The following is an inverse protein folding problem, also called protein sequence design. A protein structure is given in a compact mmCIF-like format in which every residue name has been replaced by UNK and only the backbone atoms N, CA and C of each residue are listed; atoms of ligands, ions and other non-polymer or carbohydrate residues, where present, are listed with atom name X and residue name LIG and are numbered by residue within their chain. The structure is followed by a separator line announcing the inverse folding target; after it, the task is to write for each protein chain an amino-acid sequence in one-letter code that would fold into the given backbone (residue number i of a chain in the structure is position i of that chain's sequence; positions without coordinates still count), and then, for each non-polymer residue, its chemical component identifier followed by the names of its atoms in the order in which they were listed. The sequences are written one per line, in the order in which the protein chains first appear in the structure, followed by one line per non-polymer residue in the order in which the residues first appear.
data_IF_103976561474
#
_entry.id   IF_103976561474
#
_cell.length_a   1.000
_cell.length_b   1.000
_cell.length_c   1.000
_cell.angle_alpha   90.00
_cell.angle_beta   90.00
_cell.angle_gamma   90.00
#
_symmetry.space_group_name_H-M   'P 1'
#
loop_
_entity.id
_entity.type
_entity.pdbx_description
1 polymer ?
#
# COMPACT_ATOMS: atom_id res chain seq x y z
N UNK A 1 56.14 -121.35 49.49
CA UNK A 1 56.36 -122.02 51.27
C UNK A 1 56.12 -123.59 50.98
N UNK A 2 56.63 -124.26 52.23
CA UNK A 2 55.99 -125.32 52.47
C UNK A 2 54.75 -126.44 51.67
N UNK A 3 54.97 -127.65 51.27
CA UNK A 3 56.30 -128.67 51.49
C UNK A 3 55.81 -129.98 50.82
N UNK A 4 57.25 -130.45 50.06
CA UNK A 4 57.58 -131.07 51.15
C UNK A 4 57.18 -132.37 51.79
N UNK A 5 56.72 -134.23 51.24
CA UNK A 5 55.77 -134.80 51.56
C UNK A 5 56.55 -136.18 51.33
N UNK A 6 57.58 -136.87 51.02
CA UNK A 6 58.00 -138.21 51.74
C UNK A 6 57.15 -138.41 53.24
N UNK A 7 56.30 -139.91 53.09
CA UNK A 7 57.70 -141.16 53.15
C UNK A 7 56.19 -142.32 52.70
N UNK A 8 57.12 -143.57 52.54
CA UNK A 8 57.91 -144.33 53.36
C UNK A 8 58.41 -145.42 52.69
N UNK A 9 60.27 -146.25 53.30
CA UNK A 9 60.35 -147.21 52.90
C UNK A 9 59.27 -147.96 53.15
N UNK A 10 59.29 -149.57 52.65
CA UNK A 10 58.88 -150.57 52.75
C UNK A 10 59.76 -151.71 52.16
N UNK A 11 60.56 -152.20 52.84
CA UNK A 11 61.53 -153.32 52.77
C UNK A 11 61.20 -154.48 52.96
N UNK A 12 61.57 -156.11 52.49
CA UNK A 12 61.72 -157.17 52.79
C UNK A 12 59.90 -157.62 52.46
N UNK A 13 59.82 -158.32 51.29
CA UNK A 13 59.01 -158.63 50.73
C UNK A 13 59.64 -159.28 49.33
N UNK A 14 60.48 -160.59 49.37
CA UNK A 14 60.68 -161.04 48.12
C UNK A 14 59.35 -162.32 47.95
N UNK A 15 58.21 -162.51 47.10
CA UNK A 15 57.61 -163.60 46.66
C UNK A 15 58.39 -164.70 46.24
N UNK A 16 58.63 -165.57 46.55
CA UNK A 16 58.74 -167.11 46.09
C UNK A 16 58.73 -166.98 44.02
N UNK A 17 59.57 -167.71 43.48
CA UNK A 17 59.59 -167.51 41.67
C UNK A 17 58.73 -168.76 41.93
N UNK A 18 57.21 -168.69 42.40
CA UNK A 18 56.29 -169.71 41.50
C UNK A 18 55.87 -169.23 40.62
N UNK A 19 55.50 -170.08 39.82
CA UNK A 19 54.78 -170.05 38.77
C UNK A 19 53.82 -168.85 38.77
N UNK A 20 53.93 -168.19 37.77
CA UNK A 20 52.51 -166.58 37.37
C UNK A 20 51.73 -168.24 36.93
N UNK A 21 50.41 -168.41 37.75
CA UNK A 21 49.11 -169.15 37.81
C UNK A 21 48.26 -168.44 36.74
N UNK A 22 47.28 -169.08 35.88
CA UNK A 22 46.22 -168.89 35.27
C UNK A 22 45.79 -167.75 35.73
N UNK A 23 45.44 -168.01 37.22
CA UNK A 23 44.38 -166.95 37.97
C UNK A 23 45.27 -165.47 38.42
N UNK A 24 46.18 -165.35 38.64
CA UNK A 24 47.03 -164.03 39.02
C UNK A 24 47.59 -163.19 37.32
N UNK A 25 47.68 -164.08 36.49
CA UNK A 25 47.51 -163.64 34.89
C UNK A 25 46.02 -163.19 34.59
N UNK A 26 44.88 -164.04 35.29
CA UNK A 26 43.13 -163.18 35.13
C UNK A 26 43.29 -161.94 36.44
N UNK A 27 44.19 -162.19 37.17
CA UNK A 27 44.04 -160.72 37.81
C UNK A 27 44.27 -159.53 37.64
N UNK A 28 45.89 -159.75 36.56
CA UNK A 28 46.60 -158.94 36.16
C UNK A 28 45.73 -157.93 34.72
N UNK A 29 45.32 -158.92 34.06
CA UNK A 29 44.01 -158.25 32.79
C UNK A 29 43.13 -157.95 33.30
N UNK A 30 42.39 -158.06 34.38
CA UNK A 30 41.54 -157.57 35.14
C UNK A 30 41.95 -156.04 35.43
N UNK A 31 42.80 -156.11 36.02
CA UNK A 31 43.09 -154.90 36.87
C UNK A 31 43.36 -153.91 35.43
N UNK A 32 43.88 -154.36 34.36
CA UNK A 32 44.44 -153.71 33.23
C UNK A 32 42.71 -152.98 32.43
N UNK A 33 42.30 -153.77 32.57
CA UNK A 33 40.94 -153.34 32.05
C UNK A 33 40.26 -152.62 32.68
N UNK A 34 40.17 -152.39 33.97
CA UNK A 34 39.87 -151.52 35.07
C UNK A 34 40.28 -150.35 34.51
N UNK A 35 41.73 -150.16 34.75
CA UNK A 35 42.68 -149.26 34.41
C UNK A 35 42.46 -148.28 33.25
N UNK A 36 42.30 -148.86 32.11
CA UNK A 36 42.01 -148.33 30.64
C UNK A 36 40.12 -148.06 30.93
N UNK A 37 39.49 -148.83 31.56
CA UNK A 37 38.14 -148.19 31.45
C UNK A 37 38.11 -146.73 32.48
N UNK A 38 39.14 -146.60 33.67
CA UNK A 38 39.04 -145.56 34.32
C UNK A 38 40.17 -144.60 33.56
N UNK A 39 40.66 -144.78 32.33
CA UNK A 39 41.40 -143.52 31.79
C UNK A 39 40.68 -143.12 30.78
N UNK A 40 39.92 -144.05 29.84
CA UNK A 40 38.54 -143.28 28.90
C UNK A 40 37.53 -142.80 29.77
N UNK A 41 37.59 -143.22 30.75
CA UNK A 41 36.33 -142.14 31.48
C UNK A 41 37.06 -140.90 32.33
N UNK A 42 38.12 -140.56 32.33
CA UNK A 42 39.27 -140.00 32.76
C UNK A 42 39.16 -138.57 31.41
N UNK A 43 39.64 -139.53 30.12
CA UNK A 43 39.81 -138.78 28.31
C UNK A 43 38.51 -138.39 28.18
N UNK A 44 37.25 -138.70 28.53
CA UNK A 44 35.94 -138.19 28.35
C UNK A 44 35.19 -137.23 29.06
N UNK A 45 35.70 -137.07 30.68
CA UNK A 45 35.66 -135.66 31.69
C UNK A 45 36.43 -134.70 30.69
N UNK A 46 37.64 -134.76 30.45
CA UNK A 46 38.59 -133.69 29.94
C UNK A 46 37.94 -133.19 28.81
N UNK A 47 37.22 -134.00 27.86
CA UNK A 47 36.60 -133.58 26.44
C UNK A 47 35.47 -132.89 27.09
N UNK A 48 35.20 -133.44 27.73
CA UNK A 48 33.49 -132.43 28.52
C UNK A 48 33.85 -130.90 28.91
N UNK A 49 34.85 -131.04 30.05
CA UNK A 49 35.30 -130.12 30.54
C UNK A 49 35.58 -129.34 29.37
N UNK A 50 36.65 -130.08 28.21
CA UNK A 50 36.91 -128.80 27.06
C UNK A 50 35.84 -127.75 26.76
N UNK A 51 34.45 -128.97 26.25
CA UNK A 51 33.75 -128.38 25.72
C UNK A 51 33.19 -126.92 26.66
N UNK A 52 32.99 -127.26 28.05
CA UNK A 52 31.88 -126.51 28.88
C UNK A 52 33.38 -125.38 28.82
N UNK A 53 34.39 -125.41 28.53
CA UNK A 53 35.39 -124.45 28.22
C UNK A 53 35.15 -123.46 27.86
N UNK A 54 35.01 -124.09 26.04
CA UNK A 54 34.64 -123.76 24.95
C UNK A 54 33.62 -122.74 24.84
N UNK A 55 32.59 -123.45 26.00
CA UNK A 55 30.87 -122.62 25.75
C UNK A 55 31.40 -121.36 26.23
N UNK A 56 32.14 -121.35 27.69
CA UNK A 56 32.17 -120.41 28.60
C UNK A 56 33.30 -119.18 27.79
N UNK A 57 34.42 -119.78 27.32
CA UNK A 57 35.04 -118.72 26.38
C UNK A 57 34.05 -117.80 25.17
N UNK A 58 33.17 -119.04 24.90
CA UNK A 58 32.47 -118.53 23.40
C UNK A 58 31.57 -117.03 24.59
N UNK A 59 30.65 -117.66 25.67
CA UNK A 59 29.60 -116.84 26.17
C UNK A 59 30.29 -115.21 26.35
N UNK A 60 31.85 -115.12 27.23
CA UNK A 60 32.64 -114.10 27.95
C UNK A 60 32.67 -113.23 26.83
N UNK A 61 33.60 -113.43 25.05
CA UNK A 61 33.58 -112.68 24.63
C UNK A 61 32.18 -112.32 23.74
N UNK A 62 30.88 -112.90 24.05
CA UNK A 62 29.48 -112.88 23.57
C UNK A 62 28.94 -111.55 24.45
N UNK A 63 29.81 -111.57 26.23
CA UNK A 63 29.39 -110.71 26.77
C UNK A 63 29.87 -109.37 27.04
N UNK A 64 31.61 -109.61 26.42
CA UNK A 64 32.81 -108.59 26.04
C UNK A 64 32.14 -107.76 24.86
N UNK A 65 31.90 -108.02 23.88
CA UNK A 65 31.14 -107.32 22.82
C UNK A 65 30.06 -106.60 23.20
N UNK A 66 29.17 -107.31 24.06
CA UNK A 66 28.01 -106.24 24.46
C UNK A 66 27.89 -105.32 25.51
N UNK A 67 29.17 -105.47 25.98
CA UNK A 67 29.86 -104.47 27.05
C UNK A 67 30.23 -103.17 26.41
N UNK A 68 31.09 -103.48 25.59
CA UNK A 68 31.78 -102.83 24.43
C UNK A 68 30.91 -101.51 23.91
N UNK A 69 29.51 -102.49 23.03
CA UNK A 69 28.15 -101.70 22.20
C UNK A 69 27.79 -100.46 23.38
N UNK A 70 26.96 -101.41 24.83
CA UNK A 70 26.90 -100.66 25.81
C UNK A 70 27.11 -99.51 26.12
N UNK A 71 28.53 -99.71 26.06
CA UNK A 71 29.74 -98.59 26.79
C UNK A 71 29.56 -97.18 25.51
N UNK A 72 29.76 -97.75 24.29
CA UNK A 72 29.39 -96.43 23.16
C UNK A 72 28.28 -95.76 23.54
N UNK A 73 27.25 -96.70 23.56
CA UNK A 73 25.58 -96.22 23.27
C UNK A 73 25.49 -95.54 24.76
N UNK A 74 26.04 -95.55 25.58
CA UNK A 74 26.01 -94.71 26.95
C UNK A 74 27.00 -93.80 26.62
N UNK A 75 28.16 -93.54 26.11
CA UNK A 75 28.78 -92.19 25.79
C UNK A 75 28.58 -91.09 24.98
N UNK A 76 27.32 -91.83 23.70
CA UNK A 76 26.58 -91.03 23.02
C UNK A 76 25.56 -90.61 23.62
N UNK A 77 24.84 -91.32 24.45
CA UNK A 77 23.42 -90.95 25.49
C UNK A 77 24.05 -89.26 26.07
N UNK A 78 25.15 -89.44 26.66
CA UNK A 78 25.81 -88.62 27.87
C UNK A 78 26.22 -87.17 26.77
N UNK A 79 26.67 -87.29 25.55
CA UNK A 79 27.38 -86.21 24.87
C UNK A 79 25.43 -86.12 24.15
N UNK A 80 24.68 -86.11 23.92
CA UNK A 80 23.71 -85.81 23.75
C UNK A 80 22.39 -85.15 24.82
N UNK A 81 22.94 -85.74 25.93
CA UNK A 81 22.31 -85.02 27.26
C UNK A 81 23.21 -83.53 27.52
N UNK A 82 23.99 -83.73 27.52
CA UNK A 82 25.31 -82.01 27.66
C UNK A 82 24.51 -81.30 26.19
N UNK A 83 24.62 -81.54 24.75
CA UNK A 83 23.85 -80.90 24.05
C UNK A 83 22.35 -80.48 24.32
N UNK A 84 21.49 -81.13 24.78
CA UNK A 84 20.27 -80.79 25.46
C UNK A 84 20.41 -80.22 26.52
N UNK A 85 21.25 -79.80 27.33
CA UNK A 85 21.31 -79.08 28.18
C UNK A 85 22.00 -77.91 27.95
N UNK A 86 22.85 -77.29 27.04
CA UNK A 86 23.03 -76.24 25.81
C UNK A 86 22.10 -75.59 25.45
N UNK A 87 21.11 -76.65 25.03
CA UNK A 87 20.39 -75.83 24.69
C UNK A 87 18.88 -75.38 25.33
N UNK A 88 18.46 -76.22 26.27
CA UNK A 88 17.57 -75.80 27.07
C UNK A 88 18.13 -74.25 27.95
N UNK A 89 19.33 -73.80 28.67
CA UNK A 89 20.12 -73.28 28.78
C UNK A 89 19.57 -71.62 27.60
N UNK A 90 19.88 -71.88 26.56
CA UNK A 90 20.07 -71.00 25.27
C UNK A 90 18.58 -70.78 25.10
N UNK A 91 17.77 -71.53 25.68
CA UNK A 91 16.01 -71.22 25.61
C UNK A 91 15.63 -70.17 26.40
N UNK A 92 16.56 -70.42 27.98
CA UNK A 92 15.46 -70.02 29.57
C UNK A 92 16.74 -68.42 28.69
N UNK A 93 17.83 -68.53 28.29
CA UNK A 93 18.61 -66.94 27.91
C UNK A 93 17.56 -66.37 27.27
N UNK A 94 17.31 -66.79 25.60
CA UNK A 94 16.03 -66.40 24.69
C UNK A 94 14.85 -65.67 25.40
N UNK A 95 14.40 -66.55 26.05
CA UNK A 95 13.20 -66.11 27.14
C UNK A 95 13.02 -64.95 28.14
N UNK A 96 14.34 -64.89 28.46
CA UNK A 96 14.66 -63.50 29.54
C UNK A 96 14.95 -62.53 28.39
N UNK A 97 15.21 -63.09 27.63
CA UNK A 97 15.94 -61.67 26.05
C UNK A 97 14.48 -61.20 25.83
N UNK A 98 13.82 -61.63 25.15
CA UNK A 98 11.86 -61.67 25.17
C UNK A 98 11.23 -61.24 25.35
N UNK A 99 11.45 -61.33 27.10
CA UNK A 99 10.58 -60.93 27.93
C UNK A 99 11.31 -59.05 28.00
N UNK A 100 12.25 -58.93 28.51
CA UNK A 100 13.03 -57.58 28.32
C UNK A 100 12.57 -56.63 27.04
N UNK A 101 12.55 -56.89 25.74
CA UNK A 101 12.39 -56.47 24.72
C UNK A 101 10.77 -56.42 24.65
N UNK A 102 10.01 -57.10 25.25
CA UNK A 102 8.55 -56.62 24.98
C UNK A 102 8.04 -55.58 26.06
N UNK A 103 9.08 -55.71 27.25
CA UNK A 103 8.62 -54.66 28.40
C UNK A 103 9.05 -53.05 27.72
N UNK A 104 10.33 -53.30 27.05
CA UNK A 104 11.26 -51.86 26.15
C UNK A 104 9.89 -51.61 25.07
N UNK A 105 9.47 -52.34 24.43
CA UNK A 105 8.03 -52.47 23.03
C UNK A 105 7.09 -51.79 23.47
N UNK A 106 6.88 -52.02 25.34
CA UNK A 106 5.41 -51.58 26.00
C UNK A 106 5.49 -50.17 26.17
N UNK A 107 6.87 -49.75 27.17
CA UNK A 107 7.22 -48.89 27.33
C UNK A 107 7.55 -47.63 26.20
N UNK A 108 7.69 -48.09 25.22
CA UNK A 108 8.41 -47.04 24.06
C UNK A 108 6.75 -46.99 23.63
N UNK A 109 5.85 -47.53 23.38
CA UNK A 109 4.29 -47.80 23.12
C UNK A 109 3.27 -46.42 24.20
N UNK A 110 3.70 -46.88 25.22
CA UNK A 110 2.87 -45.55 26.05
C UNK A 110 3.68 -44.55 26.59
N UNK A 111 5.11 -44.29 25.75
CA UNK A 111 6.09 -43.06 25.99
C UNK A 111 5.36 -42.51 24.45
N UNK A 112 5.29 -43.40 23.31
CA UNK A 112 4.50 -42.79 22.25
C UNK A 112 3.19 -42.22 22.56
N UNK A 113 2.51 -42.76 23.21
CA UNK A 113 1.04 -42.34 23.30
C UNK A 113 0.89 -41.06 24.01
N UNK A 114 1.66 -41.25 25.08
CA UNK A 114 1.83 -39.79 26.00
C UNK A 114 2.22 -38.51 25.05
N UNK A 115 3.06 -38.73 23.87
CA UNK A 115 3.77 -37.75 22.98
C UNK A 115 3.13 -37.47 22.38
N UNK A 116 1.80 -38.43 21.70
CA UNK A 116 0.58 -37.82 20.57
C UNK A 116 -0.44 -37.09 21.40
N UNK A 117 -0.73 -37.60 22.80
CA UNK A 117 -1.71 -36.81 23.73
C UNK A 117 -1.66 -35.58 23.63
N UNK A 118 -0.42 -35.37 24.02
CA UNK A 118 0.29 -34.17 24.09
C UNK A 118 0.42 -32.95 23.50
N UNK A 119 0.50 -33.78 22.00
CA UNK A 119 0.24 -32.80 20.64
C UNK A 119 -1.09 -32.63 20.46
N UNK A 120 -1.94 -33.63 20.98
CA UNK A 120 -4.01 -33.13 20.53
C UNK A 120 -3.79 -31.94 21.39
N UNK A 121 -3.63 -32.42 22.93
CA UNK A 121 -3.73 -31.06 23.50
C UNK A 121 -3.27 -29.84 23.32
N UNK A 122 -2.25 -29.70 22.62
CA UNK A 122 -1.16 -28.39 22.21
C UNK A 122 -2.66 -27.72 20.93
N UNK A 123 -2.44 -28.94 19.72
CA UNK A 123 -4.12 -28.89 18.51
C UNK A 123 -4.77 -27.93 19.01
N UNK A 124 -5.51 -29.03 20.29
CA UNK A 124 -6.51 -28.37 20.78
C UNK A 124 -6.41 -26.81 21.66
N UNK A 125 -5.49 -26.37 22.11
CA UNK A 125 -5.09 -25.23 22.48
C UNK A 125 -5.01 -23.98 21.71
N UNK A 126 -3.98 -24.49 20.19
CA UNK A 126 -4.16 -23.66 19.40
C UNK A 126 -5.13 -23.24 18.60
N UNK A 127 -6.15 -24.67 18.53
CA UNK A 127 -7.26 -24.26 17.98
C UNK A 127 -8.45 -23.21 18.23
N UNK A 128 -8.35 -23.04 19.99
CA UNK A 128 -9.03 -22.20 20.58
C UNK A 128 -8.21 -20.84 20.67
N UNK A 129 -7.15 -20.62 20.88
CA UNK A 129 -6.49 -19.50 20.81
C UNK A 129 -7.07 -18.28 19.56
N UNK A 130 -6.54 -19.44 17.86
CA UNK A 130 -6.79 -18.98 16.71
C UNK A 130 -8.81 -18.12 16.86
N UNK A 131 -9.41 -19.33 17.25
CA UNK A 131 -11.15 -19.13 17.29
C UNK A 131 -11.22 -18.02 17.78
N UNK A 132 -10.19 -17.60 19.18
CA UNK A 132 -10.79 -16.92 20.09
C UNK A 132 -10.59 -14.94 19.74
N UNK A 133 -8.78 -15.30 18.51
CA UNK A 133 -8.41 -14.19 18.06
C UNK A 133 -9.30 -13.86 16.84
N UNK A 134 -10.28 -14.53 16.05
CA UNK A 134 -11.04 -14.44 14.73
C UNK A 134 -11.79 -13.76 15.16
N UNK A 135 -13.02 -14.25 16.85
CA UNK A 135 -13.82 -13.24 17.02
C UNK A 135 -13.31 -12.21 17.40
N UNK A 136 -12.24 -11.56 18.05
CA UNK A 136 -11.95 -10.50 18.08
C UNK A 136 -12.09 -9.64 17.24
N UNK A 137 -10.96 -10.30 16.31
CA UNK A 137 -10.58 -9.26 15.03
C UNK A 137 -12.17 -8.65 14.18
N UNK A 138 -12.47 -9.88 14.35
CA UNK A 138 -14.26 -9.88 13.68
C UNK A 138 -15.17 -8.91 13.79
N UNK A 139 -15.30 -8.45 15.92
CA UNK A 139 -15.42 -7.87 16.27
C UNK A 139 -15.08 -6.24 16.24
N UNK A 140 -13.87 -6.20 15.99
CA UNK A 140 -12.60 -4.92 15.57
C UNK A 140 -13.27 -4.83 14.45
N UNK A 141 -12.97 -5.47 13.27
CA UNK A 141 -13.27 -4.79 11.75
C UNK A 141 -15.28 -4.60 12.15
N UNK A 142 -15.98 -5.30 12.78
CA UNK A 142 -17.43 -4.22 12.85
C UNK A 142 -17.44 -2.94 13.30
N UNK A 143 -17.07 -2.65 14.20
CA UNK A 143 -16.64 -1.26 15.05
C UNK A 143 -15.99 -0.36 13.87
N UNK A 144 -14.68 -0.57 13.80
CA UNK A 144 -14.42 0.40 12.38
C UNK A 144 -15.59 0.59 10.98
N UNK A 145 -16.02 -0.35 10.66
CA UNK A 145 -17.24 -0.47 9.73
C UNK A 145 -18.34 0.65 10.25
N UNK A 146 -18.84 0.11 11.34
CA UNK A 146 -19.70 1.37 11.88
C UNK A 146 -18.74 3.22 11.98
N UNK A 147 -18.01 2.84 12.70
CA UNK A 147 -17.28 3.95 12.85
C UNK A 147 -17.44 5.30 11.22
N UNK A 148 -16.46 4.14 10.24
CA UNK A 148 -16.63 5.05 8.58
C UNK A 148 -17.80 4.88 8.33
N UNK A 149 -18.54 4.01 8.74
CA UNK A 149 -19.81 4.92 8.11
C UNK A 149 -20.67 5.68 8.81
N UNK A 150 -20.07 6.25 9.86
CA UNK A 150 -20.83 7.24 10.89
C UNK A 150 -20.09 8.53 10.11
N UNK A 151 -18.80 8.54 9.87
CA UNK A 151 -17.79 9.69 9.47
C UNK A 151 -18.37 9.63 7.95
N UNK A 152 -18.64 8.94 7.44
CA UNK A 152 -19.12 9.57 5.80
C UNK A 152 -20.46 10.43 5.77
N UNK A 153 -21.09 9.55 6.58
CA UNK A 153 -22.68 10.59 6.65
C UNK A 153 -22.12 11.85 7.64
N UNK A 154 -21.54 12.33 8.71
CA UNK A 154 -20.94 13.31 8.41
C UNK A 154 -20.17 14.02 7.84
N UNK A 155 -18.93 13.94 7.09
CA UNK A 155 -19.00 13.95 5.79
C UNK A 155 -19.88 14.80 4.65
N UNK A 156 -20.55 13.72 4.35
CA UNK A 156 -22.07 14.14 3.58
C UNK A 156 -22.46 15.01 4.16
N UNK A 157 -23.17 15.60 5.31
CA UNK A 157 -23.55 16.54 5.78
C UNK A 157 -22.95 18.01 5.99
N UNK A 158 -21.91 17.61 6.17
CA UNK A 158 -21.05 18.85 6.19
C UNK A 158 -21.30 19.43 4.34
N UNK A 159 -20.99 18.03 3.57
CA UNK A 159 -20.91 18.95 2.26
C UNK A 159 -22.14 19.64 1.84
N UNK A 160 -23.44 18.96 2.38
CA UNK A 160 -24.60 19.46 1.87
C UNK A 160 -24.87 21.00 2.69
N UNK A 161 -24.40 20.94 3.74
CA UNK A 161 -24.45 22.25 4.27
C UNK A 161 -23.55 23.37 3.70
N UNK A 162 -22.69 23.04 3.35
CA UNK A 162 -21.72 23.88 2.34
C UNK A 162 -22.46 24.25 1.40
N UNK A 163 -22.80 23.43 0.30
CA UNK A 163 -23.38 23.28 -1.25
C UNK A 163 -25.00 24.24 -0.98
N UNK A 164 -25.70 24.08 0.46
CA UNK A 164 -26.75 25.02 1.16
C UNK A 164 -26.54 26.44 0.93
N UNK A 165 -25.79 26.45 1.96
CA UNK A 165 -24.83 28.16 2.06
C UNK A 165 -23.86 28.49 0.65
N UNK A 166 -23.25 27.97 -0.16
CA UNK A 166 -23.26 28.54 -1.69
C UNK A 166 -24.91 29.03 -1.95
N UNK A 167 -25.44 28.32 -2.11
CA UNK A 167 -26.57 28.33 -3.08
C UNK A 167 -27.56 29.69 -2.41
N UNK A 168 -27.34 29.80 -1.22
CA UNK A 168 -27.93 31.09 -0.58
C UNK A 168 -27.16 32.06 -0.46
N UNK A 169 -26.16 32.08 -0.91
CA UNK A 169 -24.98 33.10 -0.92
C UNK A 169 -24.77 33.49 -2.73
N UNK A 170 -25.41 32.32 -3.51
CA UNK A 170 -25.66 32.97 -4.96
C UNK A 170 -26.85 33.82 -5.25
N UNK A 171 -28.06 33.00 -4.35
CA UNK A 171 -29.79 33.71 -4.43
C UNK A 171 -29.33 35.12 -4.05
N UNK A 172 -28.31 35.37 -2.96
CA UNK A 172 -28.39 36.89 -2.01
C UNK A 172 -27.61 37.72 -3.30
N UNK A 173 -26.63 37.41 -3.82
CA UNK A 173 -25.98 38.15 -4.58
C UNK A 173 -26.73 38.03 -6.13
N UNK A 174 -27.89 37.30 -6.70
CA UNK A 174 -28.34 37.48 -7.42
C UNK A 174 -29.42 38.63 -7.44
N UNK A 175 -30.10 38.61 -6.19
CA UNK A 175 -31.21 39.69 -5.46
C UNK A 175 -30.41 40.94 -5.28
N UNK A 176 -29.16 41.23 -4.95
CA UNK A 176 -28.75 42.42 -4.61
C UNK A 176 -28.65 42.98 -6.41
N UNK A 177 -27.61 41.80 -7.49
CA UNK A 177 -27.67 42.50 -8.46
C UNK A 177 -29.07 43.01 -9.66
N UNK A 178 -30.10 41.83 -9.03
CA UNK A 178 -31.26 42.43 -9.65
C UNK A 178 -32.06 43.96 -8.96
N UNK A 179 -31.43 44.02 -8.12
CA UNK A 179 -32.42 45.64 -7.02
C UNK A 179 -31.17 46.46 -7.62
N UNK A 180 -30.30 46.24 -7.07
CA UNK A 180 -29.22 47.52 -8.20
C UNK A 180 -29.64 47.73 -9.28
N UNK A 181 -29.68 46.30 -10.79
CA UNK A 181 -30.38 46.96 -11.60
C UNK A 181 -31.50 47.55 -11.93
N UNK A 182 -32.44 47.44 -11.18
CA UNK A 182 -33.82 48.21 -11.02
C UNK A 182 -33.80 49.71 -11.22
N UNK A 183 -33.10 49.95 -9.66
CA UNK A 183 -32.22 51.02 -9.31
C UNK A 183 -31.05 51.80 -10.04
N UNK A 184 -30.89 51.47 -10.81
CA UNK A 184 -30.09 52.31 -12.17
C UNK A 184 -31.26 52.71 -13.29
N UNK A 185 -31.99 51.78 -13.55
CA UNK A 185 -32.66 52.09 -14.85
C UNK A 185 -34.23 52.85 -14.30
N UNK A 186 -34.62 52.99 -12.81
CA UNK A 186 -35.36 53.96 -12.52
C UNK A 186 -34.86 54.96 -12.49
N UNK A 187 -33.58 55.49 -12.29
CA UNK A 187 -32.81 56.41 -11.64
C UNK A 187 -32.25 56.87 -13.14
N UNK A 188 -31.93 56.17 -14.20
CA UNK A 188 -32.12 56.21 -15.51
C UNK A 188 -33.22 57.24 -16.25
N UNK A 189 -34.50 56.20 -15.81
CA UNK A 189 -35.43 56.89 -16.55
C UNK A 189 -36.03 58.67 -15.70
N UNK A 190 -35.87 58.86 -14.44
CA UNK A 190 -35.56 59.91 -13.82
C UNK A 190 -35.06 61.05 -14.44
N UNK A 191 -33.52 60.94 -14.95
CA UNK A 191 -32.94 61.63 -16.00
C UNK A 191 -33.22 61.64 -17.06
N UNK A 192 -33.52 60.96 -18.07
CA UNK A 192 -34.29 61.05 -18.96
C UNK A 192 -35.73 61.87 -18.88
N UNK A 193 -36.58 62.09 -17.58
CA UNK A 193 -37.51 62.80 -17.62
C UNK A 193 -36.95 64.40 -17.11
N UNK A 194 -35.56 64.37 -16.22
CA UNK A 194 -35.56 65.76 -16.21
C UNK A 194 -34.98 66.34 -17.38
N UNK A 195 -34.38 65.44 -18.05
CA UNK A 195 -33.70 66.35 -19.62
C UNK A 195 -34.90 66.75 -20.40
N UNK A 196 -35.85 65.98 -20.21
CA UNK A 196 -37.13 66.61 -20.77
C UNK A 196 -37.57 68.01 -20.71
N UNK A 197 -37.70 67.39 -18.77
CA UNK A 197 -38.82 68.91 -18.30
C UNK A 197 -37.46 70.37 -18.33
N UNK A 198 -35.77 69.74 -18.69
CA UNK A 198 -35.19 71.25 -18.75
C UNK A 198 -35.22 71.37 -20.40
N UNK A 199 -35.46 70.54 -20.88
CA UNK A 199 -35.72 71.26 -22.88
C UNK A 199 -36.92 71.84 -22.91
N UNK A 200 -38.02 71.82 -22.52
CA UNK A 200 -39.05 72.25 -22.35
C UNK A 200 -39.26 73.54 -21.46
N UNK A 201 -38.14 73.60 -20.52
CA UNK A 201 -37.91 75.01 -19.73
C UNK A 201 -37.16 75.96 -20.77
N UNK A 202 -36.59 75.60 -21.58
CA UNK A 202 -35.10 76.11 -22.56
C UNK A 202 -36.23 77.13 -23.60
N UNK A 203 -37.38 75.87 -23.80
CA UNK A 203 -38.09 76.39 -25.03
C UNK A 203 -38.95 77.38 -24.29
N UNK A 204 -39.29 77.68 -23.34
CA UNK A 204 -40.46 78.30 -22.79
C UNK A 204 -39.63 79.51 -22.53
N UNK A 205 -37.98 79.60 -21.95
CA UNK A 205 -37.26 80.73 -22.10
C UNK A 205 -36.60 81.04 -23.73
N UNK A 206 -36.28 80.48 -24.70
CA UNK A 206 -36.20 80.69 -25.29
C UNK A 206 -37.52 81.60 -26.20
N UNK A 207 -38.55 81.25 -26.19
CA UNK A 207 -40.30 81.67 -26.78
C UNK A 207 -40.40 83.04 -26.03
N UNK A 208 -39.53 83.38 -24.45
CA UNK A 208 -39.89 84.58 -23.70
C UNK A 208 -38.70 85.78 -24.25
N UNK A 209 -37.52 85.28 -24.40
CA UNK A 209 -36.42 86.25 -24.88
C UNK A 209 -37.25 86.64 -26.35
N UNK A 210 -37.60 86.03 -27.43
CA UNK A 210 -37.76 86.16 -28.41
C UNK A 210 -39.02 86.97 -28.44
N UNK A 211 -40.31 86.65 -27.04
CA UNK A 211 -41.20 87.74 -27.11
C UNK A 211 -40.63 88.77 -26.40
N UNK A 212 -39.71 88.58 -25.47
CA UNK A 212 -39.18 89.87 -24.97
C UNK A 212 -38.37 91.41 -26.22
N UNK A 213 -37.72 90.46 -26.91
CA UNK A 213 -37.31 91.13 -28.11
C UNK A 213 -38.22 91.48 -28.81
N UNK A 214 -39.50 91.07 -29.62
CA UNK A 214 -40.47 91.83 -30.48
C UNK A 214 -41.04 92.97 -29.75
N UNK A 215 -41.10 92.50 -28.12
CA UNK A 215 -41.62 93.98 -27.32
C UNK A 215 -40.63 95.41 -27.36
N UNK A 216 -39.34 94.54 -27.84
CA UNK A 216 -38.43 95.47 -27.25
C UNK A 216 -38.23 96.76 -28.77
N UNK A 217 -38.53 95.96 -29.88
CA UNK A 217 -38.28 96.17 -31.09
C UNK A 217 -39.46 97.43 -31.43
N UNK A 218 -40.37 96.45 -31.12
CA UNK A 218 -42.22 97.58 -31.22
C UNK A 218 -41.88 98.98 -30.38
N UNK A 219 -41.10 98.92 -28.96
CA UNK A 219 -40.87 99.99 -28.10
C UNK A 219 -39.94 100.92 -28.54
N UNK A 220 -39.13 100.48 -29.52
CA UNK A 220 -38.46 101.27 -30.10
C UNK A 220 -38.93 102.10 -31.38
N UNK A 221 -39.97 101.34 -32.49
CA UNK A 221 -40.57 101.78 -33.10
C UNK A 221 -41.76 102.90 -32.65
N UNK A 222 -41.76 102.38 -31.57
CA UNK A 222 -42.89 103.82 -30.86
C UNK A 222 -42.41 105.21 -30.66
N UNK A 223 -41.09 104.97 -30.05
CA UNK A 223 -39.99 105.69 -29.53
C UNK A 223 -39.92 106.70 -31.29
N UNK A 224 -39.79 106.05 -32.19
CA UNK A 224 -39.60 106.71 -33.90
C UNK A 224 -40.56 107.11 -33.94
N UNK A 225 -41.64 106.68 -34.02
CA UNK A 225 -43.11 107.52 -34.01
C UNK A 225 -43.31 108.94 -33.36
N UNK A 226 -43.12 108.40 -32.11
CA UNK A 226 -43.37 109.56 -30.89
C UNK A 226 -41.96 111.25 -31.59
N UNK A 227 -41.09 110.71 -32.08
CA UNK A 227 -40.17 111.22 -32.29
C UNK A 227 -40.86 112.45 -33.49
N UNK A 228 -41.31 111.22 -34.57
CA UNK A 228 -41.54 111.65 -35.90
C UNK A 228 -42.71 113.20 -35.65
N UNK A 229 -43.70 112.24 -34.40
CA UNK A 229 -44.97 112.84 -34.13
C UNK A 229 -44.32 114.35 -33.37
N UNK A 230 -43.35 114.34 -32.65
CA UNK A 230 -42.66 115.42 -32.04
C UNK A 230 -42.31 116.66 -33.21
N UNK A 231 -41.47 115.86 -34.40
CA UNK A 231 -40.75 116.97 -35.37
C UNK A 231 -42.01 117.48 -36.51
N UNK A 232 -43.32 116.39 -36.72
CA UNK A 232 -44.52 116.86 -37.46
C UNK A 232 -45.13 118.22 -36.20
N UNK A 233 -44.98 117.65 -35.16
CA UNK A 233 -45.84 119.29 -34.05
C UNK A 233 -45.07 120.51 -34.11
N UNK A 234 -43.72 119.91 -34.37
CA UNK A 234 -42.70 121.09 -34.28
C UNK A 234 -42.17 122.05 -35.26
N UNK A 235 -42.82 120.98 -36.77
CA UNK A 235 -42.83 121.82 -38.22
C UNK A 235 -44.51 122.84 -38.16
N UNK A 236 -45.38 121.77 -37.74
CA UNK A 236 -46.82 122.91 -37.53
C UNK A 236 -46.40 124.09 -36.90
N UNK A 237 -45.76 123.96 -35.59
CA UNK A 237 -45.51 125.60 -35.07
C UNK A 237 -44.40 126.37 -36.29
N UNK A 238 -43.66 126.05 -36.26
CA UNK A 238 -43.08 126.56 -37.07
C UNK A 238 -44.12 127.07 -38.30
N UNK A 239 -44.87 126.15 -39.10
CA UNK A 239 -45.83 126.54 -40.08
C UNK A 239 -46.46 127.64 -39.72
N UNK A 240 -47.31 127.21 -38.60
CA UNK A 240 -48.05 128.24 -37.80
C UNK A 240 -47.50 129.73 -37.39
N UNK A 241 -45.92 129.91 -36.91
CA UNK A 241 -45.28 131.07 -36.71
C UNK A 241 -45.12 131.73 -38.39
N UNK A 242 -45.00 130.72 -39.08
CA UNK A 242 -44.92 131.71 -40.77
C UNK A 242 -46.32 132.10 -41.21
N UNK A 243 -47.44 131.46 -40.68
CA UNK A 243 -48.59 131.92 -41.01
C UNK A 243 -49.00 133.05 -40.78
N UNK A 244 -48.86 133.28 -38.82
CA UNK A 244 -48.80 133.95 -38.27
C UNK A 244 -48.12 135.61 -38.92
N UNK A 245 -46.97 135.33 -39.63
CA UNK A 245 -45.64 135.98 -39.89
C UNK A 245 -46.52 136.74 -42.06
N UNK A 246 -47.46 135.93 -42.09
CA UNK A 246 -47.80 136.09 -43.11
C UNK A 246 -49.28 137.47 -42.71
N UNK A 247 -49.73 136.85 -41.84
CA UNK A 247 -50.83 137.69 -41.53
C UNK A 247 -50.57 138.78 -41.01
N UNK A 248 -49.87 138.94 -39.84
CA UNK A 248 -49.02 140.55 -39.59
C UNK A 248 -48.26 141.29 -40.83
N UNK A 249 -48.14 140.79 -41.91
CA UNK A 249 -47.61 141.76 -43.46
C UNK A 249 -48.83 142.20 -43.63
N UNK A 250 -49.92 141.23 -43.81
CA UNK A 250 -51.12 141.40 -44.69
C UNK A 250 -52.03 142.62 -43.66
N UNK A 251 -51.79 141.95 -42.17
CA UNK A 251 -52.22 143.56 -41.35
C UNK A 251 -51.43 144.86 -41.17
N UNK A 252 -50.26 144.72 -42.13
CA UNK A 252 -49.36 146.18 -42.28
C UNK A 252 -49.61 146.47 -43.33
N UNK A 253 -49.71 146.25 -44.54
CA UNK A 253 -50.03 146.54 -45.71
C UNK A 253 -52.25 146.76 -45.75
N UNK A 254 -52.89 146.24 -44.82
CA UNK A 254 -54.72 147.16 -44.88
C UNK A 254 -53.96 148.75 -43.89
N UNK A 255 -53.20 148.14 -42.67
CA UNK A 255 -52.92 149.77 -42.51
C UNK A 255 -52.08 150.86 -43.21
N UNK A 256 -51.59 150.56 -44.05
CA UNK A 256 -50.87 151.20 -45.01
C UNK A 256 -51.95 151.73 -46.32
N UNK A 257 -52.96 151.03 -46.81
CA UNK A 257 -53.97 151.70 -47.59
C UNK A 257 -54.82 152.31 -46.91
N UNK A 258 -55.42 152.26 -45.68
CA UNK A 258 -56.17 153.10 -44.80
C UNK A 258 -55.60 154.62 -44.36
N UNK A 259 -54.11 154.22 -44.12
CA UNK A 259 -53.55 156.04 -43.97
C UNK A 259 -53.08 156.28 -45.26
N UNK A 260 -53.21 156.11 -46.76
CA UNK A 260 -53.37 156.44 -47.71
C UNK A 260 -54.58 156.94 -48.05
N UNK A 261 -55.66 156.54 -47.70
CA UNK A 261 -57.29 157.15 -47.67
C UNK A 261 -57.34 158.36 -46.78
N UNK A 262 -56.53 158.47 -45.07
CA UNK A 262 -56.91 159.55 -44.61
C UNK A 262 -55.91 160.41 -44.82
N UNK A 263 -54.82 160.79 -45.99
CA UNK A 263 -54.02 161.70 -46.12
C UNK A 263 -54.53 162.21 -47.53
N UNK A 264 -55.89 161.57 -48.14
CA UNK A 264 -56.41 162.17 -48.84
C UNK A 264 -57.23 163.18 -48.39
N UNK A 265 -58.09 163.39 -47.52
CA UNK A 265 -59.45 163.71 -46.94
C UNK A 265 -58.95 165.50 -46.02
N UNK A 266 -58.22 164.75 -45.46
CA UNK A 266 -57.24 166.30 -44.32
C UNK A 266 -56.76 167.39 -44.97
N UNK A 267 -56.89 167.86 -45.97
CA UNK A 267 -56.32 168.67 -47.09
C UNK A 267 -57.09 169.61 -47.81
N UNK A 268 -58.31 169.90 -47.34
CA UNK A 268 -59.39 170.39 -47.39
C UNK A 268 -59.46 171.53 -46.32
N UNK A 269 -58.75 171.50 -45.05
CA UNK A 269 -59.42 172.57 -43.98
C UNK A 269 -57.68 172.72 -43.28
N UNK A 270 -56.98 174.02 -44.36
CA UNK A 270 -57.29 175.27 -44.10
C UNK A 270 -56.54 175.78 -42.50
N UNK A 271 -55.29 175.91 -43.16
CA UNK A 271 -54.77 177.51 -42.19
C UNK A 271 -54.98 177.54 -40.60
N UNK A 272 -54.43 176.98 -39.67
CA UNK A 272 -53.96 178.13 -38.66
C UNK A 272 -52.97 177.47 -37.53
N UNK A 273 -51.96 178.30 -37.62
CA UNK A 273 -50.91 178.07 -36.13
C UNK A 273 -49.64 176.74 -36.35
N UNK A 274 -49.03 176.41 -35.70
CA UNK A 274 -47.23 177.56 -35.28
C UNK A 274 -46.73 176.81 -34.34
N UNK A 275 -45.60 176.52 -35.08
CA UNK A 275 -44.31 175.81 -34.45
C UNK A 275 -43.80 174.63 -33.75
N UNK A 276 -42.88 174.51 -33.58
CA UNK A 276 -42.13 173.63 -32.57
C UNK A 276 -41.98 172.25 -32.54
N UNK A 277 -41.57 171.19 -32.06
CA UNK A 277 -40.29 170.66 -32.13
C UNK A 277 -39.65 169.71 -31.44
N UNK A 278 -38.60 169.04 -31.56
CA UNK A 278 -37.37 167.73 -30.53
C UNK A 278 -37.86 166.89 -29.97
N UNK A 279 -36.98 165.54 -30.31
CA UNK A 279 -35.88 164.91 -29.52
C UNK A 279 -36.68 163.90 -28.63
N UNK A 280 -35.77 162.59 -28.76
CA UNK A 280 -35.34 161.94 -27.77
C UNK A 280 -36.27 160.79 -27.02
N UNK A 281 -35.93 159.39 -26.42
CA UNK A 281 -34.69 158.10 -26.44
C UNK A 281 -35.00 157.31 -26.13
N UNK A 282 -34.20 156.21 -25.74
CA UNK A 282 -33.44 154.99 -26.25
C UNK A 282 -33.60 153.72 -25.71
N UNK A 283 -33.05 152.42 -25.66
CA UNK A 283 -32.23 151.14 -25.14
C UNK A 283 -32.93 150.15 -24.15
N UNK A 284 -32.53 149.57 -23.58
CA UNK A 284 -31.28 148.13 -23.80
C UNK A 284 -31.54 147.13 -22.70
N UNK A 285 -30.72 145.78 -23.16
CA UNK A 285 -29.94 145.36 -23.51
C UNK A 285 -30.39 143.57 -23.83
N UNK A 286 -30.07 142.32 -23.28
CA UNK A 286 -28.54 141.55 -22.58
C UNK A 286 -28.52 140.05 -23.10
N UNK A 287 -27.38 139.47 -22.74
CA UNK A 287 -26.81 137.85 -22.90
C UNK A 287 -26.21 137.05 -21.65
N UNK A 288 -26.15 135.80 -22.14
CA UNK A 288 -25.50 134.87 -21.68
C UNK A 288 -26.31 133.47 -22.17
N UNK A 289 -26.07 132.05 -21.45
CA UNK A 289 -24.04 131.62 -21.50
C UNK A 289 -23.86 130.01 -21.20
N UNK A 290 -22.78 129.84 -20.94
CA UNK A 290 -22.98 128.09 -20.29
C UNK A 290 -23.51 126.67 -20.93
N UNK A 291 -22.56 125.65 -21.05
CA UNK A 291 -20.93 124.82 -21.02
C UNK A 291 -21.03 123.93 -19.44
N UNK A 292 -20.50 122.57 -19.58
CA UNK A 292 -19.51 121.92 -20.50
C UNK A 292 -19.36 120.19 -19.97
N UNK A 293 -18.45 119.50 -20.17
CA UNK A 293 -17.77 118.51 -19.78
C UNK A 293 -18.58 117.05 -19.11
N UNK A 294 -18.00 116.11 -19.13
CA UNK A 294 -16.76 114.62 -18.87
C UNK A 294 -17.46 113.51 -18.92
N UNK A 295 -16.91 111.85 -18.78
CA UNK A 295 -15.34 111.47 -18.56
C UNK A 295 -15.42 109.99 -18.29
N UNK A 296 -14.49 109.01 -18.40
CA UNK A 296 -14.39 107.61 -18.54
C UNK A 296 -13.09 106.67 -17.28
N UNK A 297 -13.12 105.82 -17.16
CA UNK A 297 -11.76 105.18 -16.78
C UNK A 297 -11.66 103.41 -16.41
N UNK A 298 -10.76 102.57 -16.20
CA UNK A 298 -10.44 100.89 -16.53
C UNK A 298 -9.89 100.62 -15.73
N UNK A 299 -9.31 99.22 -15.84
CA UNK A 299 -8.31 98.52 -15.22
C UNK A 299 -8.86 97.33 -14.22
N UNK A 300 -7.92 95.95 -13.68
CA UNK A 300 -7.16 95.50 -14.44
C UNK A 300 -6.69 94.06 -13.81
N UNK A 301 -5.94 92.81 -14.47
CA UNK A 301 -4.71 92.02 -13.55
C UNK A 301 -4.88 90.81 -13.08
N UNK A 302 -4.51 90.01 -12.26
CA UNK A 302 -3.48 88.97 -13.19
C UNK A 302 -2.89 87.75 -11.77
N UNK A 303 -2.13 86.62 -12.04
CA UNK A 303 -2.23 85.35 -12.89
C UNK A 303 -1.11 84.41 -12.18
N UNK A 304 -0.55 83.18 -12.36
CA UNK A 304 0.36 82.37 -12.75
C UNK A 304 0.72 81.84 -11.51
N UNK A 305 0.15 80.24 -11.25
CA UNK A 305 1.27 79.31 -11.43
C UNK A 305 2.47 78.34 -10.51
N UNK A 306 2.03 76.80 -10.37
CA UNK A 306 3.24 75.75 -10.54
C UNK A 306 4.22 75.77 -9.29
N UNK A 307 4.19 74.27 -9.16
CA UNK A 307 5.14 73.16 -9.34
C UNK A 307 5.92 72.80 -7.64
N UNK A 308 6.45 71.32 -7.50
CA UNK A 308 6.88 70.93 -6.51
C UNK A 308 8.12 70.19 -6.27
N UNK A 309 8.83 69.70 -5.42
CA UNK A 309 9.68 68.26 -5.27
C UNK A 309 9.87 67.49 -3.96
N UNK A 310 10.28 66.27 -4.27
CA UNK A 310 10.41 65.04 -3.23
C UNK A 310 12.35 65.22 -2.32
N UNK A 311 12.30 64.77 -1.02
CA UNK A 311 13.21 63.92 -0.85
C UNK A 311 12.90 62.67 -0.76
N UNK A 312 14.14 61.77 -0.03
CA UNK A 312 14.05 60.17 0.24
C UNK A 312 14.74 60.10 1.04
N UNK A 313 14.54 58.48 1.66
CA UNK A 313 16.26 57.77 2.14
C UNK A 313 15.73 58.27 3.81
N UNK A 314 15.51 57.06 4.54
CA UNK A 314 17.14 56.11 4.82
C UNK A 314 16.79 54.45 5.10
N UNK A 315 17.59 53.59 5.16
CA UNK A 315 18.07 52.24 4.92
C UNK A 315 18.49 51.79 7.02
N UNK A 316 18.12 50.61 7.25
CA UNK A 316 19.14 50.33 8.23
C UNK A 316 19.57 48.88 7.87
N UNK A 317 20.64 48.02 8.80
CA UNK A 317 21.64 47.34 8.44
C UNK A 317 20.97 45.67 9.48
N UNK A 318 21.12 44.81 8.70
CA UNK A 318 20.59 43.50 9.87
C UNK A 318 22.35 42.12 9.21
N UNK A 319 22.84 42.08 10.26
CA UNK A 319 23.62 41.17 10.05
C UNK A 319 23.16 39.24 10.17
N UNK A 320 23.45 38.36 8.92
CA UNK A 320 23.25 36.94 9.17
C UNK A 320 24.57 36.33 9.60
N UNK A 321 24.79 35.59 9.97
CA UNK A 321 26.23 34.88 9.99
C UNK A 321 26.08 33.39 8.65
N UNK A 322 27.38 33.25 7.94
CA UNK A 322 27.67 32.18 7.16
C UNK A 322 27.81 30.98 7.98
N UNK A 323 27.27 30.02 8.15
CA UNK A 323 27.84 28.64 8.16
C UNK A 323 27.02 27.20 8.57
N UNK A 324 25.84 27.66 9.00
CA UNK A 324 24.72 26.42 8.98
C UNK A 324 24.70 25.77 7.78
N UNK A 325 24.40 26.28 6.24
CA UNK A 325 23.94 25.07 5.22
C UNK A 325 25.24 24.26 4.50
N UNK A 326 26.23 24.00 5.08
CA UNK A 326 26.93 23.22 5.38
C UNK A 326 26.59 21.94 5.32
N UNK A 327 26.48 21.37 6.71
CA UNK A 327 25.96 19.99 7.66
C UNK A 327 25.34 19.41 7.19
N UNK A 328 23.86 20.64 6.43
CA UNK A 328 22.63 20.05 6.63
C UNK A 328 22.65 19.33 4.58
N UNK A 329 23.52 20.13 4.05
CA UNK A 329 23.81 19.77 2.72
C UNK A 329 24.57 17.66 2.87
N UNK A 330 25.89 17.96 3.69
CA UNK A 330 26.58 16.97 3.87
C UNK A 330 25.31 15.61 4.35
N UNK A 331 24.46 15.99 5.23
CA UNK A 331 23.68 15.19 5.74
C UNK A 331 22.75 14.67 4.85
N UNK A 332 22.02 15.42 3.76
CA UNK A 332 21.38 15.21 2.76
C UNK A 332 22.04 14.10 1.92
N UNK A 333 22.89 14.55 1.15
CA UNK A 333 23.41 13.93 0.56
C UNK A 333 24.21 12.38 1.26
N UNK A 334 24.54 12.23 2.59
CA UNK A 334 25.19 11.47 2.90
C UNK A 334 23.30 10.46 2.65
N UNK A 335 22.07 10.98 3.22
CA UNK A 335 21.12 10.14 2.94
C UNK A 335 20.88 9.45 1.65
N UNK A 336 20.98 10.51 0.90
CA UNK A 336 20.65 10.23 -0.78
C UNK A 336 21.44 8.97 -0.95
N UNK A 337 22.60 8.74 -0.65
CA UNK A 337 23.86 8.08 -0.91
C UNK A 337 22.98 6.31 -0.39
N UNK A 338 22.82 6.46 1.13
CA UNK A 338 22.30 5.37 1.79
C UNK A 338 20.99 5.17 1.11
N UNK A 339 19.80 5.70 0.59
CA UNK A 339 19.06 5.74 0.15
C UNK A 339 19.10 4.94 -1.40
N UNK A 340 19.86 5.11 -2.16
CA UNK A 340 20.53 4.60 -3.12
C UNK A 340 21.47 3.80 -3.34
N UNK A 341 22.52 3.54 -1.94
CA UNK A 341 22.86 1.92 -1.85
C UNK A 341 21.59 1.16 -1.32
N UNK A 342 21.00 1.71 -0.72
CA UNK A 342 19.40 0.59 -0.10
C UNK A 342 19.09 0.10 -1.30
N UNK A 343 18.36 1.27 -2.62
CA UNK A 343 17.76 0.32 -3.58
C UNK A 343 18.65 -0.19 -4.41
N UNK A 344 19.91 -0.56 -4.27
CA UNK A 344 20.92 -1.24 -5.52
C UNK A 344 20.36 -2.86 -4.12
N UNK A 345 20.62 -2.67 -2.85
CA UNK A 345 20.60 -3.80 -2.33
C UNK A 345 19.45 -4.47 -2.49
N UNK A 346 18.31 -3.56 -2.36
CA UNK A 346 16.65 -4.37 -2.29
C UNK A 346 16.76 -5.07 -4.18
N UNK A 347 17.18 -4.35 -5.09
CA UNK A 347 17.20 -4.59 -6.71
C UNK A 347 17.97 -5.77 -6.48
N UNK A 348 19.41 -6.07 -5.77
CA UNK A 348 20.00 -7.68 -6.15
C UNK A 348 19.69 -8.46 -5.19
N UNK A 349 18.96 -8.52 -3.91
CA UNK A 349 17.77 -9.40 -3.26
C UNK A 349 16.58 -9.69 -4.10
N UNK A 350 16.31 -9.15 -4.81
CA UNK A 350 14.92 -9.46 -5.26
C UNK A 350 15.65 -10.08 -7.31
N UNK A 351 16.80 -9.89 -7.35
CA UNK A 351 17.35 -10.90 -8.30
C UNK A 351 17.99 -11.89 -8.05
N UNK A 352 18.03 -12.09 -6.82
CA UNK A 352 18.62 -13.17 -6.23
C UNK A 352 17.55 -14.23 -5.59
N UNK A 353 16.42 -13.49 -5.54
CA UNK A 353 15.00 -13.76 -4.51
C UNK A 353 14.61 -14.79 -5.80
N UNK A 354 14.55 -13.84 -7.62
CA UNK A 354 13.75 -15.01 -8.19
C UNK A 354 14.46 -16.05 -8.82
N UNK A 355 16.33 -15.83 -8.54
CA UNK A 355 17.27 -17.19 -9.07
C UNK A 355 16.57 -18.15 -7.98
N UNK A 356 16.42 -18.15 -6.84
CA UNK A 356 15.78 -19.33 -5.79
C UNK A 356 14.75 -19.73 -6.60
N UNK A 357 13.57 -18.72 -6.89
CA UNK A 357 12.21 -19.05 -6.77
C UNK A 357 12.37 -19.82 -8.50
N UNK A 358 12.97 -19.44 -9.35
CA UNK A 358 13.38 -20.46 -10.30
C UNK A 358 14.74 -21.54 -10.01
N UNK A 359 14.98 -21.74 -9.50
CA UNK A 359 15.40 -23.05 -8.84
C UNK A 359 14.66 -23.54 -8.42
N UNK A 360 13.89 -23.51 -7.44
CA UNK A 360 13.23 -24.15 -7.19
C UNK A 360 12.06 -24.97 -7.73
N UNK A 361 11.91 -24.06 -8.52
CA UNK A 361 10.97 -24.50 -9.70
C UNK A 361 11.25 -25.38 -10.42
N UNK A 362 12.47 -25.70 -10.68
CA UNK A 362 13.43 -26.68 -11.52
C UNK A 362 13.42 -28.04 -10.70
N UNK A 363 13.61 -27.72 -9.29
CA UNK A 363 14.36 -28.75 -8.39
C UNK A 363 12.55 -29.59 -8.73
N UNK A 364 11.63 -28.90 -8.13
CA UNK A 364 9.66 -29.26 -8.04
C UNK A 364 9.46 -29.97 -9.00
N UNK A 365 9.90 -29.41 -10.47
CA UNK A 365 9.60 -30.11 -11.94
C UNK A 365 10.66 -31.30 -11.79
N UNK A 366 11.66 -31.64 -11.32
CA UNK A 366 12.67 -32.36 -11.46
C UNK A 366 11.83 -33.74 -10.57
N UNK A 367 11.38 -33.32 -9.65
CA UNK A 367 10.50 -34.23 -8.18
C UNK A 367 9.55 -34.64 -9.25
N UNK A 368 9.03 -34.13 -9.64
CA UNK A 368 7.83 -34.49 -10.55
C UNK A 368 7.80 -35.47 -11.17
N UNK A 369 9.05 -35.50 -11.99
CA UNK A 369 9.21 -35.90 -12.82
C UNK A 369 9.46 -37.19 -12.55
N UNK A 370 10.50 -37.18 -11.96
CA UNK A 370 10.84 -38.70 -11.26
C UNK A 370 9.87 -39.32 -10.35
N UNK A 371 9.33 -38.96 -9.48
CA UNK A 371 7.49 -39.25 -9.04
C UNK A 371 6.80 -40.16 -10.44
N UNK A 372 6.59 -39.08 -11.25
CA UNK A 372 6.30 -39.93 -12.95
C UNK A 372 6.95 -41.06 -13.41
N UNK A 373 7.90 -40.93 -13.42
CA UNK A 373 8.72 -42.17 -13.86
C UNK A 373 9.24 -43.77 -13.17
N UNK A 374 9.16 -43.02 -11.55
CA UNK A 374 8.50 -44.06 -10.83
C UNK A 374 7.37 -44.71 -10.96
N UNK A 375 6.26 -44.18 -10.77
CA UNK A 375 5.15 -44.62 -11.36
C UNK A 375 4.69 -45.43 -12.70
N UNK A 376 5.36 -44.31 -13.54
CA UNK A 376 5.12 -45.46 -15.16
C UNK A 376 6.41 -46.90 -14.84
N UNK A 377 7.24 -46.71 -14.11
CA UNK A 377 8.31 -47.67 -14.46
C UNK A 377 9.36 -47.57 -14.83
N UNK A 378 9.31 -46.11 -15.57
CA UNK A 378 10.16 -45.76 -16.41
C UNK A 378 11.29 -45.22 -16.08
N UNK A 379 11.91 -45.98 -14.90
CA UNK A 379 13.73 -45.80 -14.22
C UNK A 379 13.97 -47.57 -14.32
N UNK A 380 13.26 -48.54 -14.74
CA UNK A 380 13.66 -49.94 -14.83
C UNK A 380 14.90 -49.68 -16.13
N UNK A 381 16.39 -49.65 -15.76
CA UNK A 381 17.35 -49.71 -16.77
C UNK A 381 17.27 -50.84 -17.48
N UNK A 382 16.62 -50.68 -18.67
CA UNK A 382 17.62 -51.81 -19.82
C UNK A 382 18.82 -51.89 -20.26
N UNK A 383 19.00 -53.03 -20.61
CA UNK A 383 19.16 -53.50 -21.98
C UNK A 383 18.45 -54.65 -22.95
N UNK A 384 17.78 -54.50 -23.96
CA UNK A 384 17.70 -55.71 -24.99
C UNK A 384 16.69 -54.81 -25.90
N UNK A 385 17.40 -55.34 -27.39
CA UNK A 385 16.91 -54.73 -28.27
C UNK A 385 15.48 -55.10 -28.56
N UNK A 386 14.79 -54.58 -29.18
CA UNK A 386 13.31 -54.98 -29.65
C UNK A 386 12.48 -54.82 -28.26
N UNK A 387 12.04 -53.55 -27.83
CA UNK A 387 10.63 -53.89 -27.11
C UNK A 387 9.35 -53.26 -28.25
N UNK A 388 8.32 -54.27 -28.49
CA UNK A 388 7.12 -53.68 -28.85
C UNK A 388 6.27 -53.29 -28.04
N UNK A 389 4.96 -53.10 -28.34
CA UNK A 389 4.64 -52.54 -27.08
C UNK A 389 3.62 -53.43 -26.08
N UNK A 390 3.33 -53.34 -24.92
CA UNK A 390 2.43 -54.08 -24.02
C UNK A 390 2.78 -53.73 -22.71
N UNK A 391 1.92 -52.92 -22.03
CA UNK A 391 1.24 -53.41 -20.80
C UNK A 391 2.53 -53.71 -19.34
N UNK A 392 2.12 -52.67 -17.93
CA UNK A 392 2.46 -52.47 -16.91
C UNK A 392 3.00 -53.98 -16.71
N UNK A 393 1.95 -54.35 -16.20
CA UNK A 393 1.52 -55.81 -15.26
C UNK A 393 2.43 -57.16 -15.13
N UNK A 394 3.80 -56.91 -16.03
CA UNK A 394 4.53 -58.29 -16.24
C UNK A 394 5.61 -58.43 -15.93
N UNK A 395 6.06 -57.43 -14.91
CA UNK A 395 7.71 -57.48 -14.60
C UNK A 395 8.34 -58.26 -13.43
N UNK A 396 8.24 -59.79 -14.21
CA UNK A 396 8.91 -60.11 -12.69
C UNK A 396 10.72 -59.86 -12.55
N UNK A 397 10.75 -59.08 -11.24
CA UNK A 397 11.82 -58.60 -11.08
C UNK A 397 12.55 -60.29 -10.35
N UNK A 398 13.32 -60.36 -10.60
CA UNK A 398 14.17 -62.09 -10.35
C UNK A 398 14.89 -62.08 -8.83
N UNK A 399 15.05 -61.36 -8.75
CA UNK A 399 15.91 -60.75 -7.29
C UNK A 399 14.94 -59.95 -6.50
N UNK A 400 15.30 -60.24 -5.25
CA UNK A 400 14.69 -59.68 -4.04
C UNK A 400 15.17 -58.15 -3.40
N UNK A 401 16.61 -58.68 -3.47
CA UNK A 401 17.23 -57.82 -3.01
C UNK A 401 17.78 -56.48 -3.76
N UNK A 402 18.04 -56.50 -5.28
CA UNK A 402 17.79 -55.88 -6.66
C UNK A 402 16.60 -54.63 -5.92
N UNK A 403 15.55 -55.13 -5.54
CA UNK A 403 14.42 -54.21 -5.09
C UNK A 403 14.54 -53.42 -4.67
N UNK A 404 14.90 -54.26 -3.32
CA UNK A 404 15.77 -53.38 -1.91
C UNK A 404 16.51 -52.41 -2.15
N UNK A 405 17.35 -52.67 -2.60
CA UNK A 405 18.69 -51.54 -3.24
C UNK A 405 18.21 -50.82 -4.59
N UNK A 406 16.88 -50.41 -5.20
CA UNK A 406 16.37 -49.91 -5.74
C UNK A 406 15.69 -49.36 -5.05
N UNK A 407 14.66 -49.31 -3.86
CA UNK A 407 14.14 -48.84 -3.11
C UNK A 407 14.55 -48.06 -2.28
N UNK A 408 16.05 -48.70 -1.84
CA UNK A 408 16.71 -47.50 -0.85
C UNK A 408 17.56 -46.54 -1.27
N UNK A 409 17.61 -46.82 -2.83
CA UNK A 409 18.28 -45.39 -4.16
C UNK A 409 17.06 -44.87 -4.22
N UNK A 410 16.26 -44.93 -4.49
CA UNK A 410 15.08 -43.97 -3.93
C UNK A 410 14.96 -43.36 -3.04
N UNK A 411 14.70 -44.14 -1.97
CA UNK A 411 14.46 -43.08 -0.97
C UNK A 411 15.52 -41.95 0.09
N UNK A 412 17.00 -42.69 -0.57
CA UNK A 412 17.77 -41.50 -0.33
C UNK A 412 17.58 -40.15 -1.24
N UNK A 413 17.24 -40.91 -2.59
CA UNK A 413 16.71 -39.54 -3.44
C UNK A 413 16.18 -38.54 -2.96
N UNK A 414 14.77 -39.48 -2.66
CA UNK A 414 13.69 -38.64 -2.12
C UNK A 414 14.07 -37.37 -0.64
N UNK A 415 14.81 -38.21 0.03
CA UNK A 415 15.54 -37.46 1.36
C UNK A 415 16.59 -36.39 1.13
N UNK A 416 17.53 -36.80 0.36
CA UNK A 416 17.93 -35.59 -0.49
C UNK A 416 17.51 -34.73 -1.24
N UNK A 417 16.41 -34.89 -2.32
CA UNK A 417 15.75 -33.54 -2.41
C UNK A 417 14.53 -32.82 -1.61
N UNK A 418 14.03 -33.44 -0.98
CA UNK A 418 13.70 -33.28 0.39
C UNK A 418 14.53 -32.13 1.39
N UNK A 419 15.51 -32.32 1.44
CA UNK A 419 16.41 -31.58 2.41
C UNK A 419 16.60 -30.32 1.42
N UNK A 420 17.23 -30.15 0.15
CA UNK A 420 17.28 -29.40 -0.68
C UNK A 420 16.16 -28.22 -0.92
N UNK A 421 15.19 -28.95 -0.93
CA UNK A 421 13.62 -28.23 -1.16
C UNK A 421 13.12 -27.51 0.67
N UNK A 422 14.13 -27.64 1.43
CA UNK A 422 13.57 -27.21 2.89
C UNK A 422 14.53 -26.12 3.13
N UNK A 423 15.91 -26.58 2.43
CA UNK A 423 16.83 -24.96 2.69
C UNK A 423 16.73 -24.26 1.42
N UNK A 424 15.87 -24.24 0.57
CA UNK A 424 15.62 -23.74 -0.69
C UNK A 424 14.41 -22.87 -0.33
N UNK A 425 13.73 -23.14 0.46
CA UNK A 425 12.63 -22.81 1.28
C UNK A 425 12.83 -21.69 2.43
N UNK A 426 13.46 -22.00 3.36
CA UNK A 426 14.21 -21.12 4.30
C UNK A 426 15.20 -19.75 4.08
N UNK A 427 16.23 -20.13 2.79
CA UNK A 427 16.75 -19.09 2.10
C UNK A 427 15.50 -18.02 1.60
N UNK A 428 14.33 -18.48 0.86
CA UNK A 428 13.91 -17.54 0.53
C UNK A 428 12.60 -17.03 1.18
N UNK A 429 12.83 -17.51 2.14
CA UNK A 429 12.25 -16.95 3.97
C UNK A 429 12.98 -15.89 4.43
N UNK A 430 14.22 -16.40 4.27
CA UNK A 430 15.16 -14.97 4.83
C UNK A 430 15.45 -14.00 3.77
N UNK A 431 15.49 -14.32 2.59
CA UNK A 431 15.48 -13.31 1.89
C UNK A 431 14.72 -12.30 1.67
N UNK A 432 13.61 -13.27 1.96
CA UNK A 432 11.77 -12.17 2.02
C UNK A 432 11.99 -11.15 3.13
N UNK A 433 12.05 -11.97 4.49
CA UNK A 433 12.02 -11.18 5.41
C UNK A 433 13.72 -9.77 5.47
N UNK A 434 14.25 -9.92 5.40
CA UNK A 434 15.58 -8.77 4.68
C UNK A 434 14.89 -7.61 3.75
N UNK A 435 14.35 -8.55 2.93
CA UNK A 435 13.58 -7.34 1.54
C UNK A 435 12.57 -6.30 2.29
N UNK A 436 11.90 -7.25 3.39
CA UNK A 436 10.92 -6.18 4.18
C UNK A 436 11.51 -5.00 5.02
N UNK A 437 12.90 -5.83 5.64
CA UNK A 437 13.38 -4.79 7.04
C UNK A 437 14.15 -3.62 5.96
N UNK A 438 14.51 -3.82 5.19
CA UNK A 438 15.50 -3.35 4.12
C UNK A 438 14.39 -1.96 4.02
N UNK A 439 13.16 -2.44 2.99
CA UNK A 439 11.98 -1.64 2.98
C UNK A 439 11.38 -0.92 3.89
N UNK A 440 11.27 -1.31 4.81
CA UNK A 440 10.93 -0.62 6.29
C UNK A 440 11.80 0.45 6.42
N UNK A 441 12.82 0.09 6.62
CA UNK A 441 14.45 1.34 6.45
C UNK A 441 14.21 2.42 5.79
N UNK A 442 13.88 2.01 4.74
CA UNK A 442 14.01 3.18 3.15
C UNK A 442 12.75 4.03 3.68
N UNK A 443 11.17 3.22 3.67
CA UNK A 443 10.17 4.30 4.27
C UNK A 443 10.39 5.30 5.65
N UNK A 444 10.89 4.60 6.32
CA UNK A 444 11.21 5.39 7.50
C UNK A 444 12.30 6.61 7.41
N UNK A 445 13.00 6.40 6.09
CA UNK A 445 13.67 7.75 5.80
C UNK A 445 13.12 8.95 4.99
N UNK A 446 12.12 8.08 4.56
CA UNK A 446 11.56 9.07 3.50
C UNK A 446 10.21 10.01 4.00
N UNK A 447 10.22 10.11 5.72
CA UNK A 447 9.35 10.82 6.06
C UNK A 447 9.96 12.04 6.80
N UNK A 448 9.14 13.13 6.56
CA UNK A 448 10.08 14.41 6.92
C UNK A 448 9.77 15.11 8.32
N UNK A 449 10.45 14.99 8.83
CA UNK A 449 10.97 15.48 10.40
C UNK A 449 9.62 17.13 10.45
N UNK A 450 8.83 16.47 11.16
CA UNK A 450 8.07 17.97 11.08
C UNK A 450 8.01 18.75 12.86
#
# INVERSE_FOLDING_TARGET
MSGTGSPADVSAGAPDASVIDHADLQRIMGKLADAETQAQALRDEVTSVRALESNYRATILGQEQKLIRLSKELSGARASQDELSQARARIDDLTRENAGLREQVSAASDEHRAVVNSYDDEIARLNRQVEASDVRWRSELATVRTDLAHKRRETSEKIRVYEEATSAQNDISARIREKSQAAIDELRQEIDNRERQEAALRMQLDAALVGRKALADDLDKVKEELEQVRGEAQEHRIQRAIEARKQVRLIADLRNQLRRQTLSTARLQQQLQFVTASDHSPAASDARSIEGDRQTICSDVADTDLSATLPASPSLMSTIHPDEPSVLRECNASLIDKLASSQDQIATLKKQLSTTKHALARSRGEVNNYIRRVQSGALTLAPADKMPSKSLNGVAWSNASERVDLFRRMELVLQETTLQNSILTEEKAALGRKILELTANANASERPIA
#
